data_IF_493197327636
#
_entry.id   IF_493197327636
#
_cell.length_a   1.000
_cell.length_b   1.000
_cell.length_c   1.000
_cell.angle_alpha   90.00
_cell.angle_beta   90.00
_cell.angle_gamma   90.00
#
_symmetry.space_group_name_H-M   'P 1'
#
loop_
_entity.id
_entity.type
_entity.pdbx_description
1 polymer ?
2 non-polymer ?
3 non-polymer ?
4 water ?
#
# COMPACT_ATOMS: atom_id res chain seq x y z
N UNK A 9 -23.16 20.18 -8.36
CA UNK A 9 -23.20 20.63 -6.97
C UNK A 9 -22.93 19.48 -6.00
N UNK A 10 -22.40 19.83 -4.83
CA UNK A 10 -22.20 18.83 -3.78
C UNK A 10 -23.51 18.54 -3.07
N UNK A 11 -23.72 17.27 -2.70
CA UNK A 11 -24.95 16.87 -1.99
C UNK A 11 -25.15 17.73 -0.74
N UNK A 12 -26.41 18.01 -0.41
CA UNK A 12 -26.74 18.86 0.73
C UNK A 12 -26.15 18.32 2.03
N UNK A 13 -26.33 17.02 2.27
CA UNK A 13 -25.85 16.40 3.51
C UNK A 13 -24.34 16.58 3.71
N UNK A 14 -23.59 16.53 2.62
CA UNK A 14 -22.15 16.75 2.68
C UNK A 14 -21.85 18.18 3.13
N UNK A 15 -22.46 19.14 2.43
CA UNK A 15 -22.24 20.56 2.71
C UNK A 15 -22.64 20.89 4.14
N UNK A 16 -23.53 20.08 4.69
CA UNK A 16 -23.99 20.28 6.05
C UNK A 16 -22.93 20.01 7.12
N UNK A 17 -21.98 19.13 6.83
CA UNK A 17 -20.94 18.79 7.78
C UNK A 17 -19.58 19.35 7.37
N UNK A 18 -19.39 19.55 6.07
CA UNK A 18 -18.08 19.92 5.55
C UNK A 18 -18.10 21.15 4.66
N UNK A 19 -16.99 21.88 4.67
CA UNK A 19 -16.78 22.96 3.73
C UNK A 19 -15.76 22.47 2.71
N UNK A 20 -16.22 22.26 1.48
CA UNK A 20 -15.36 21.73 0.42
C UNK A 20 -14.38 22.77 -0.08
N UNK A 21 -13.15 22.35 -0.34
CA UNK A 21 -12.12 23.25 -0.82
C UNK A 21 -11.43 22.74 -2.08
N UNK A 22 -10.12 22.98 -2.15
CA UNK A 22 -9.34 22.72 -3.36
C UNK A 22 -9.17 21.24 -3.69
N UNK A 23 -8.96 20.96 -4.97
CA UNK A 23 -8.65 19.60 -5.44
C UNK A 23 -7.20 19.24 -5.11
N UNK A 24 -6.97 18.00 -4.71
CA UNK A 24 -5.62 17.55 -4.38
C UNK A 24 -5.15 16.43 -5.30
N UNK A 31 -9.96 11.38 -7.97
CA UNK A 31 -10.47 12.71 -7.63
C UNK A 31 -10.55 12.94 -6.12
N UNK A 32 -9.67 13.79 -5.61
CA UNK A 32 -9.57 14.03 -4.17
C UNK A 32 -9.41 15.51 -3.84
N UNK A 33 -10.29 16.04 -2.99
CA UNK A 33 -10.22 17.45 -2.61
C UNK A 33 -10.16 17.67 -1.10
N UNK A 34 -9.55 18.78 -0.72
CA UNK A 34 -9.43 19.17 0.68
C UNK A 34 -10.75 19.73 1.18
N UNK A 35 -11.04 19.49 2.46
CA UNK A 35 -12.28 19.94 3.05
C UNK A 35 -12.10 20.14 4.54
N UNK A 36 -12.97 20.93 5.15
CA UNK A 36 -12.91 21.17 6.58
C UNK A 36 -14.18 20.69 7.25
N UNK A 37 -14.01 20.10 8.43
CA UNK A 37 -15.13 19.63 9.22
C UNK A 37 -15.69 20.82 9.99
N UNK A 38 -16.96 21.16 9.74
CA UNK A 38 -17.57 22.32 10.39
C UNK A 38 -17.43 22.29 11.90
N UNK A 39 -17.83 21.18 12.50
CA UNK A 39 -17.79 21.01 13.95
C UNK A 39 -16.42 21.32 14.57
N UNK A 40 -15.36 20.79 13.96
CA UNK A 40 -14.03 20.85 14.54
C UNK A 40 -13.07 21.76 13.81
N UNK A 41 -13.44 22.18 12.61
CA UNK A 41 -12.57 23.00 11.75
C UNK A 41 -11.30 22.26 11.40
N UNK A 42 -11.37 20.94 11.33
CA UNK A 42 -10.22 20.14 10.98
C UNK A 42 -10.22 19.82 9.49
N UNK A 43 -9.03 19.58 8.95
CA UNK A 43 -8.88 19.23 7.55
C UNK A 43 -9.21 17.76 7.38
N UNK A 44 -9.83 17.43 6.25
CA UNK A 44 -10.07 16.05 5.87
C UNK A 44 -9.83 15.90 4.38
N UNK A 45 -9.59 14.69 3.92
CA UNK A 45 -9.52 14.44 2.49
C UNK A 45 -10.79 13.73 2.06
N UNK A 46 -11.38 14.20 0.97
CA UNK A 46 -12.60 13.59 0.46
C UNK A 46 -12.37 13.09 -0.96
N UNK A 47 -12.45 11.78 -1.13
CA UNK A 47 -12.28 11.18 -2.44
C UNK A 47 -13.65 11.05 -3.12
N UNK A 48 -13.71 11.46 -4.38
CA UNK A 48 -14.96 11.46 -5.13
C UNK A 48 -14.91 10.46 -6.28
N UNK A 49 -15.96 9.65 -6.41
CA UNK A 49 -16.03 8.66 -7.47
C UNK A 49 -17.40 8.65 -8.14
N UNK A 50 -17.42 9.00 -9.42
CA UNK A 50 -18.65 9.00 -10.19
C UNK A 50 -19.23 7.58 -10.29
N UNK A 51 -20.51 7.50 -10.65
CA UNK A 51 -21.22 6.22 -10.62
C UNK A 51 -22.00 5.95 -11.90
N UNK A 64 -19.92 1.51 -10.47
CA UNK A 64 -19.21 0.42 -9.81
C UNK A 64 -19.43 0.45 -8.31
N UNK A 65 -20.62 0.07 -7.88
CA UNK A 65 -20.98 0.07 -6.47
C UNK A 65 -20.13 -0.92 -5.69
N UNK A 66 -19.85 -2.06 -6.30
CA UNK A 66 -19.12 -3.13 -5.62
C UNK A 66 -17.70 -2.69 -5.24
N UNK A 67 -17.03 -2.00 -6.14
CA UNK A 67 -15.68 -1.52 -5.84
C UNK A 67 -15.70 -0.53 -4.68
N UNK A 68 -16.64 0.40 -4.73
CA UNK A 68 -16.83 1.35 -3.65
C UNK A 68 -17.29 0.65 -2.38
N UNK A 69 -18.21 -0.30 -2.55
CA UNK A 69 -18.75 -1.02 -1.41
C UNK A 69 -17.67 -1.81 -0.71
N UNK A 70 -16.79 -2.43 -1.51
CA UNK A 70 -15.68 -3.19 -0.96
C UNK A 70 -14.74 -2.30 -0.17
N UNK A 71 -14.44 -1.13 -0.71
CA UNK A 71 -13.56 -0.20 -0.04
C UNK A 71 -14.15 0.30 1.27
N UNK A 72 -15.43 0.63 1.25
CA UNK A 72 -16.12 1.08 2.45
C UNK A 72 -16.17 -0.04 3.47
N UNK A 73 -16.46 -1.23 2.98
CA UNK A 73 -16.50 -2.42 3.83
C UNK A 73 -15.15 -2.63 4.49
N UNK A 74 -14.09 -2.50 3.70
CA UNK A 74 -12.73 -2.73 4.21
C UNK A 74 -12.26 -1.66 5.21
N UNK A 75 -12.42 -0.39 4.87
CA UNK A 75 -11.95 0.70 5.73
C UNK A 75 -12.62 0.75 7.10
N UNK A 76 -13.90 0.36 7.17
CA UNK A 76 -14.61 0.41 8.43
C UNK A 76 -14.04 -0.59 9.43
N UNK A 77 -13.61 -1.75 8.94
CA UNK A 77 -13.19 -2.85 9.80
C UNK A 77 -11.70 -2.81 10.19
N UNK A 78 -10.90 -2.02 9.47
CA UNK A 78 -9.46 -1.99 9.73
C UNK A 78 -9.04 -0.99 10.80
N UNK A 79 -8.03 -1.36 11.57
CA UNK A 79 -7.45 -0.49 12.57
C UNK A 79 -5.93 -0.67 12.64
N UNK A 80 -5.21 0.23 11.98
CA UNK A 80 -3.75 0.18 11.95
C UNK A 80 -3.17 1.53 11.59
N UNK A 81 -2.09 1.92 12.28
CA UNK A 81 -1.44 3.24 12.14
C UNK A 81 -0.96 3.52 10.72
N UNK A 82 -0.57 2.48 10.01
CA UNK A 82 -0.07 2.65 8.64
C UNK A 82 -1.14 2.32 7.62
N UNK A 83 -2.40 2.38 8.05
CA UNK A 83 -3.53 2.26 7.13
C UNK A 83 -4.50 3.39 7.37
N UNK A 84 -4.86 4.09 6.29
CA UNK A 84 -5.67 5.30 6.42
C UNK A 84 -7.08 5.01 6.94
N UNK A 85 -7.64 5.97 7.67
CA UNK A 85 -8.92 5.80 8.33
C UNK A 85 -10.04 6.54 7.62
N UNK A 86 -11.21 5.91 7.54
CA UNK A 86 -12.38 6.58 7.00
C UNK A 86 -13.08 7.32 8.13
N UNK A 87 -13.67 8.46 7.82
CA UNK A 87 -14.36 9.26 8.83
C UNK A 87 -15.83 9.35 8.53
N UNK A 88 -16.17 9.38 7.24
CA UNK A 88 -17.55 9.47 6.81
C UNK A 88 -17.71 9.00 5.36
N UNK A 89 -18.95 8.79 4.96
CA UNK A 89 -19.25 8.40 3.59
C UNK A 89 -20.63 8.87 3.16
N UNK A 90 -20.73 9.34 1.92
CA UNK A 90 -22.00 9.80 1.39
C UNK A 90 -22.28 9.17 0.03
N UNK A 91 -23.49 8.62 -0.13
CA UNK A 91 -23.89 7.93 -1.35
C UNK A 91 -24.99 8.71 -2.03
N UNK A 92 -24.62 9.59 -2.96
CA UNK A 92 -25.59 10.43 -3.64
C UNK A 92 -25.37 10.47 -5.15
N UNK A 93 -25.55 11.65 -5.74
CA UNK A 93 -25.33 11.82 -7.18
C UNK A 93 -23.99 11.21 -7.57
N UNK A 94 -23.01 11.34 -6.68
CA UNK A 94 -21.75 10.63 -6.81
C UNK A 94 -21.41 9.90 -5.51
N UNK A 95 -20.21 9.34 -5.45
CA UNK A 95 -19.73 8.64 -4.28
C UNK A 95 -18.69 9.49 -3.55
N UNK A 96 -19.01 9.93 -2.34
CA UNK A 96 -18.10 10.77 -1.56
C UNK A 96 -17.52 10.05 -0.35
N UNK A 97 -16.19 9.92 -0.31
CA UNK A 97 -15.54 9.22 0.79
C UNK A 97 -14.62 10.13 1.60
N UNK A 98 -14.94 10.30 2.88
CA UNK A 98 -14.20 11.18 3.77
C UNK A 98 -13.12 10.41 4.52
N UNK A 99 -11.90 10.95 4.51
CA UNK A 99 -10.75 10.25 5.07
C UNK A 99 -9.84 11.21 5.82
N UNK A 100 -8.86 10.65 6.54
CA UNK A 100 -7.86 11.47 7.21
C UNK A 100 -7.10 12.25 6.14
N UNK A 101 -6.66 13.45 6.49
CA UNK A 101 -5.77 14.17 5.60
C UNK A 101 -4.31 13.89 5.95
N UNK A 102 -3.53 13.49 4.96
CA UNK A 102 -2.10 13.31 5.13
C UNK A 102 -1.40 14.50 4.53
N UNK A 103 -0.75 15.30 5.36
CA UNK A 103 -0.19 16.56 4.91
C UNK A 103 1.05 16.40 4.02
N UNK A 104 1.63 15.21 4.02
CA UNK A 104 2.81 14.93 3.23
C UNK A 104 2.52 14.62 1.77
N UNK A 105 1.26 14.34 1.48
CA UNK A 105 0.87 14.02 0.11
C UNK A 105 1.25 12.60 -0.26
N UNK A 106 1.38 12.36 -1.57
CA UNK A 106 1.67 11.02 -2.08
C UNK A 106 3.16 10.76 -2.18
N UNK A 107 3.56 9.53 -1.84
CA UNK A 107 4.95 9.12 -2.00
C UNK A 107 5.42 9.34 -3.42
N UNK A 108 4.50 9.26 -4.37
CA UNK A 108 4.84 9.41 -5.78
C UNK A 108 5.60 10.70 -6.04
N UNK A 109 5.18 11.78 -5.39
CA UNK A 109 5.79 13.09 -5.62
C UNK A 109 7.25 13.16 -5.15
N UNK A 110 7.61 12.29 -4.22
CA UNK A 110 8.98 12.23 -3.70
C UNK A 110 9.95 11.57 -4.69
N UNK A 111 9.43 10.70 -5.55
CA UNK A 111 10.28 9.87 -6.39
C UNK A 111 10.19 10.19 -7.88
N UNK A 112 9.15 10.92 -8.27
CA UNK A 112 8.94 11.24 -9.68
C UNK A 112 10.11 12.04 -10.27
N UNK A 113 10.43 11.78 -11.53
CA UNK A 113 11.49 12.52 -12.20
C UNK A 113 12.88 12.20 -11.68
N UNK A 114 13.11 10.96 -11.31
CA UNK A 114 14.44 10.47 -10.91
C UNK A 114 14.93 10.94 -9.54
N UNK A 115 14.10 11.68 -8.81
CA UNK A 115 14.43 12.00 -7.43
C UNK A 115 14.61 10.68 -6.68
N UNK A 116 15.58 10.62 -5.78
CA UNK A 116 15.76 9.42 -4.97
C UNK A 116 15.88 9.75 -3.49
N UNK A 117 15.15 9.01 -2.68
CA UNK A 117 15.20 9.15 -1.24
C UNK A 117 16.49 8.53 -0.72
N UNK A 118 17.04 9.08 0.35
CA UNK A 118 18.21 8.47 0.97
C UNK A 118 17.83 7.15 1.64
N UNK A 119 18.78 6.22 1.69
CA UNK A 119 18.51 4.85 2.12
C UNK A 119 17.72 4.76 3.43
N UNK A 120 18.17 5.48 4.46
CA UNK A 120 17.55 5.39 5.77
C UNK A 120 16.09 5.81 5.72
N UNK A 121 15.79 6.78 4.87
CA UNK A 121 14.41 7.20 4.65
C UNK A 121 13.61 6.09 3.97
N UNK A 122 14.23 5.41 3.00
CA UNK A 122 13.56 4.29 2.33
C UNK A 122 13.21 3.23 3.34
N UNK A 123 14.12 2.99 4.28
CA UNK A 123 13.93 1.91 5.24
C UNK A 123 12.75 2.22 6.12
N UNK A 124 12.71 3.44 6.62
CA UNK A 124 11.64 3.86 7.52
C UNK A 124 10.26 3.77 6.86
N UNK A 125 10.19 4.14 5.59
CA UNK A 125 8.92 4.10 4.87
C UNK A 125 8.52 2.66 4.58
N UNK A 126 9.50 1.86 4.18
CA UNK A 126 9.23 0.51 3.73
C UNK A 126 8.85 -0.40 4.88
N UNK A 127 9.52 -0.20 6.01
CA UNK A 127 9.20 -0.92 7.23
C UNK A 127 7.73 -0.73 7.55
N UNK A 128 7.23 0.49 7.35
CA UNK A 128 5.84 0.77 7.64
C UNK A 128 4.93 0.18 6.57
N UNK A 129 5.38 0.20 5.33
CA UNK A 129 4.62 -0.42 4.25
C UNK A 129 4.45 -1.91 4.53
N UNK A 130 5.50 -2.55 5.02
CA UNK A 130 5.44 -3.98 5.33
C UNK A 130 4.46 -4.26 6.46
N UNK A 131 4.57 -3.51 7.55
CA UNK A 131 3.65 -3.65 8.66
C UNK A 131 2.20 -3.56 8.19
N UNK A 132 1.92 -2.60 7.32
CA UNK A 132 0.57 -2.39 6.82
C UNK A 132 0.10 -3.60 6.02
N UNK A 133 0.90 -4.01 5.04
CA UNK A 133 0.53 -5.11 4.16
C UNK A 133 0.52 -6.45 4.90
N UNK A 134 1.36 -6.57 5.92
CA UNK A 134 1.31 -7.77 6.73
C UNK A 134 -0.04 -7.82 7.43
N UNK A 135 -0.44 -6.70 8.00
CA UNK A 135 -1.71 -6.58 8.71
C UNK A 135 -2.86 -6.92 7.77
N UNK A 136 -2.83 -6.36 6.57
CA UNK A 136 -3.83 -6.66 5.57
C UNK A 136 -3.89 -8.16 5.34
N UNK A 137 -2.74 -8.74 5.03
CA UNK A 137 -2.66 -10.16 4.71
C UNK A 137 -3.14 -11.03 5.88
N UNK A 138 -2.72 -10.68 7.10
CA UNK A 138 -3.17 -11.41 8.28
C UNK A 138 -4.70 -11.40 8.39
N UNK A 139 -5.33 -10.36 7.85
CA UNK A 139 -6.78 -10.21 7.93
C UNK A 139 -7.52 -10.62 6.66
N UNK A 140 -6.84 -11.36 5.79
CA UNK A 140 -7.47 -11.89 4.59
C UNK A 140 -7.80 -10.87 3.51
N UNK A 141 -7.01 -9.80 3.45
CA UNK A 141 -7.20 -8.75 2.44
C UNK A 141 -5.98 -8.61 1.54
N UNK A 142 -6.22 -8.56 0.24
CA UNK A 142 -5.16 -8.36 -0.73
C UNK A 142 -5.36 -7.02 -1.43
N UNK A 143 -4.39 -6.13 -1.31
CA UNK A 143 -4.52 -4.78 -1.86
C UNK A 143 -4.63 -4.77 -3.38
N UNK A 144 -3.68 -5.41 -4.04
CA UNK A 144 -3.73 -5.59 -5.50
C UNK A 144 -3.39 -4.35 -6.34
N UNK A 145 -3.08 -3.23 -5.70
CA UNK A 145 -2.77 -2.02 -6.45
C UNK A 145 -1.82 -1.11 -5.69
N UNK A 146 -0.84 -1.72 -5.02
CA UNK A 146 0.20 -0.96 -4.35
C UNK A 146 1.09 -0.22 -5.35
N UNK A 147 1.30 1.07 -5.10
CA UNK A 147 2.14 1.91 -5.95
C UNK A 147 2.33 3.24 -5.21
N UNK A 148 3.40 3.98 -5.54
CA UNK A 148 3.78 5.16 -4.76
C UNK A 148 2.65 6.18 -4.57
N UNK A 149 1.70 6.24 -5.51
CA UNK A 149 0.60 7.18 -5.40
C UNK A 149 -0.45 6.72 -4.39
N UNK A 150 -0.39 5.45 -4.00
CA UNK A 150 -1.31 4.88 -3.01
C UNK A 150 -0.68 4.82 -1.63
N UNK A 151 0.47 5.46 -1.49
CA UNK A 151 1.16 5.54 -0.21
C UNK A 151 1.25 7.00 0.21
N UNK A 152 0.66 7.32 1.37
CA UNK A 152 0.56 8.70 1.81
C UNK A 152 1.50 9.01 2.95
N UNK A 153 2.06 10.22 2.94
CA UNK A 153 2.98 10.65 3.98
C UNK A 153 2.28 11.61 4.95
N UNK A 154 2.50 11.39 6.25
CA UNK A 154 1.78 12.13 7.27
C UNK A 154 2.30 13.55 7.51
N UNK A 155 3.37 13.94 6.81
CA UNK A 155 3.88 15.29 6.96
C UNK A 155 4.87 15.68 5.86
N UNK A 156 5.23 16.97 5.83
CA UNK A 156 6.19 17.48 4.86
C UNK A 156 7.62 17.15 5.29
N UNK A 157 7.77 16.66 6.52
CA UNK A 157 9.07 16.21 6.99
C UNK A 157 9.38 14.92 6.27
N UNK A 158 10.65 14.62 6.07
CA UNK A 158 10.99 13.35 5.43
C UNK A 158 11.01 12.23 6.47
N UNK A 159 11.16 12.59 7.74
CA UNK A 159 10.90 11.66 8.82
C UNK A 159 9.43 11.79 9.19
N UNK A 160 8.63 10.79 8.83
CA UNK A 160 7.19 10.85 9.07
C UNK A 160 6.52 9.48 8.94
N UNK A 161 5.23 9.44 9.27
CA UNK A 161 4.46 8.22 9.18
C UNK A 161 3.85 8.06 7.79
N UNK A 162 3.83 6.84 7.31
CA UNK A 162 3.16 6.57 6.05
C UNK A 162 1.88 5.76 6.29
N UNK A 163 0.92 5.91 5.39
CA UNK A 163 -0.32 5.15 5.46
C UNK A 163 -0.67 4.69 4.06
N UNK A 164 -1.13 3.45 3.97
CA UNK A 164 -1.61 2.90 2.71
C UNK A 164 -3.04 3.36 2.49
N UNK A 165 -3.43 3.52 1.23
CA UNK A 165 -4.77 3.94 0.89
C UNK A 165 -5.24 3.30 -0.41
N UNK A 166 -6.51 3.53 -0.73
CA UNK A 166 -7.12 3.10 -1.98
C UNK A 166 -7.35 1.60 -2.04
N UNK A 167 -8.50 1.18 -1.55
CA UNK A 167 -8.82 -0.23 -1.49
C UNK A 167 -9.91 -0.64 -2.48
N UNK A 168 -10.07 0.17 -3.52
CA UNK A 168 -11.02 -0.13 -4.57
C UNK A 168 -10.83 -1.48 -5.23
N UNK A 169 -9.57 -1.85 -5.47
CA UNK A 169 -9.24 -3.05 -6.22
C UNK A 169 -8.96 -4.24 -5.31
N UNK A 170 -9.08 -4.04 -4.01
CA UNK A 170 -8.78 -5.10 -3.06
C UNK A 170 -9.67 -6.33 -3.21
N UNK A 171 -9.16 -7.46 -2.75
CA UNK A 171 -9.88 -8.71 -2.77
C UNK A 171 -9.91 -9.24 -1.35
N UNK A 172 -11.03 -9.83 -0.97
CA UNK A 172 -11.15 -10.44 0.36
C UNK A 172 -11.17 -11.95 0.23
N UNK A 173 -10.39 -12.62 1.06
CA UNK A 173 -10.27 -14.07 1.01
C UNK A 173 -11.32 -14.75 1.89
N UNK A 176 -13.69 -20.37 0.49
CA UNK A 176 -13.53 -20.44 -0.95
C UNK A 176 -14.33 -21.60 -1.56
N UNK A 177 -14.29 -21.70 -2.88
CA UNK A 177 -15.01 -22.76 -3.59
C UNK A 177 -14.12 -23.97 -3.80
N UNK A 178 -12.84 -23.72 -4.08
CA UNK A 178 -11.88 -24.81 -4.22
C UNK A 178 -11.92 -25.69 -2.96
N UNK A 179 -11.85 -25.07 -1.80
CA UNK A 179 -12.02 -25.80 -0.55
C UNK A 179 -13.27 -26.67 -0.60
N UNK A 180 -14.36 -26.08 -1.09
CA UNK A 180 -15.64 -26.79 -1.16
C UNK A 180 -15.59 -27.95 -2.16
N UNK A 181 -14.90 -27.75 -3.28
CA UNK A 181 -14.76 -28.81 -4.28
C UNK A 181 -13.91 -29.97 -3.76
N UNK A 182 -12.91 -29.65 -2.95
CA UNK A 182 -12.00 -30.68 -2.41
C UNK A 182 -12.68 -31.61 -1.40
N UNK A 183 -13.76 -31.15 -0.78
CA UNK A 183 -14.47 -31.96 0.20
C UNK A 183 -15.28 -33.05 -0.48
N UNK A 184 -15.56 -32.87 -1.76
CA UNK A 184 -16.30 -33.86 -2.52
C UNK A 184 -15.40 -34.72 -3.39
N UNK A 185 -15.93 -35.87 -3.80
CA UNK A 185 -15.21 -36.76 -4.70
C UNK A 185 -15.22 -36.18 -6.12
N UNK A 186 -14.03 -36.05 -6.72
CA UNK A 186 -13.88 -35.35 -8.01
C UNK A 186 -14.20 -36.22 -9.22
N UNK A 187 -15.14 -37.15 -9.06
CA UNK A 187 -15.52 -38.04 -10.15
C UNK A 187 -15.74 -37.29 -11.48
N UNK A 188 -16.33 -36.09 -11.39
CA UNK A 188 -16.69 -35.33 -12.58
C UNK A 188 -15.85 -34.07 -12.72
N UNK A 189 -14.92 -33.88 -11.78
CA UNK A 189 -14.11 -32.68 -11.74
C UNK A 189 -13.05 -32.65 -12.84
N UNK A 190 -13.01 -31.55 -13.59
CA UNK A 190 -11.98 -31.34 -14.61
C UNK A 190 -10.60 -31.24 -13.96
N UNK A 191 -9.57 -31.73 -14.67
CA UNK A 191 -8.19 -31.83 -14.18
C UNK A 191 -7.52 -30.48 -13.90
N UNK A 192 -7.82 -29.46 -14.70
CA UNK A 192 -7.27 -28.13 -14.43
C UNK A 192 -7.62 -27.58 -13.04
N UNK A 193 -8.75 -28.00 -12.48
CA UNK A 193 -9.10 -27.56 -11.12
C UNK A 193 -8.21 -28.26 -10.09
N UNK A 194 -8.02 -29.57 -10.24
CA UNK A 194 -7.13 -30.30 -9.36
C UNK A 194 -5.72 -29.71 -9.39
N UNK A 195 -5.21 -29.46 -10.59
CA UNK A 195 -3.87 -28.91 -10.72
C UNK A 195 -3.77 -27.56 -10.03
N UNK A 196 -4.80 -26.75 -10.20
CA UNK A 196 -4.82 -25.40 -9.63
C UNK A 196 -4.63 -25.42 -8.11
N UNK A 197 -4.90 -26.56 -7.49
CA UNK A 197 -4.70 -26.70 -6.04
C UNK A 197 -3.25 -26.41 -5.65
N UNK A 198 -2.32 -26.83 -6.50
CA UNK A 198 -0.91 -26.67 -6.21
C UNK A 198 -0.43 -25.22 -6.12
N UNK A 199 -1.22 -24.29 -6.65
CA UNK A 199 -0.81 -22.89 -6.70
C UNK A 199 -1.75 -21.98 -5.92
N UNK A 200 -2.83 -22.54 -5.40
CA UNK A 200 -3.83 -21.76 -4.67
C UNK A 200 -3.28 -21.22 -3.35
N UNK A 201 -3.79 -20.06 -2.95
CA UNK A 201 -3.39 -19.46 -1.68
C UNK A 201 -2.09 -18.68 -1.73
N UNK A 202 -1.72 -18.21 -2.91
CA UNK A 202 -0.52 -17.39 -3.04
C UNK A 202 -0.89 -16.04 -3.69
N UNK A 203 -2.17 -15.71 -3.69
CA UNK A 203 -2.66 -14.47 -4.26
C UNK A 203 -2.02 -13.25 -3.61
N UNK A 204 -1.79 -13.34 -2.31
CA UNK A 204 -1.28 -12.19 -1.56
C UNK A 204 0.15 -11.87 -1.96
N UNK A 205 0.80 -12.82 -2.62
CA UNK A 205 2.16 -12.63 -3.08
C UNK A 205 2.26 -11.51 -4.12
N UNK A 206 1.16 -11.19 -4.79
CA UNK A 206 1.18 -10.11 -5.76
C UNK A 206 1.50 -8.78 -5.09
N UNK A 207 1.03 -8.61 -3.86
CA UNK A 207 1.33 -7.40 -3.09
C UNK A 207 2.83 -7.30 -2.79
N UNK A 208 3.48 -8.43 -2.59
CA UNK A 208 4.89 -8.45 -2.27
C UNK A 208 5.75 -8.11 -3.49
N UNK A 209 5.24 -8.45 -4.67
CA UNK A 209 5.88 -8.01 -5.89
C UNK A 209 5.84 -6.48 -5.95
N UNK A 210 4.63 -5.94 -5.89
CA UNK A 210 4.45 -4.49 -5.99
C UNK A 210 5.33 -3.78 -4.97
N UNK A 211 5.49 -4.38 -3.79
CA UNK A 211 6.31 -3.79 -2.76
C UNK A 211 7.75 -3.70 -3.23
N UNK A 212 8.26 -4.81 -3.77
CA UNK A 212 9.62 -4.86 -4.27
C UNK A 212 9.88 -3.79 -5.32
N UNK A 213 8.91 -3.58 -6.19
CA UNK A 213 9.04 -2.58 -7.25
C UNK A 213 9.05 -1.17 -6.65
N UNK A 214 8.28 -0.99 -5.58
CA UNK A 214 8.25 0.31 -4.91
C UNK A 214 9.62 0.58 -4.27
N UNK A 215 10.16 -0.42 -3.60
CA UNK A 215 11.45 -0.30 -2.94
C UNK A 215 12.59 -0.06 -3.93
N UNK A 216 12.54 -0.76 -5.05
CA UNK A 216 13.51 -0.56 -6.12
C UNK A 216 13.51 0.90 -6.54
N UNK A 217 12.32 1.44 -6.79
CA UNK A 217 12.16 2.83 -7.20
C UNK A 217 12.68 3.80 -6.14
N UNK A 218 12.22 3.63 -4.91
CA UNK A 218 12.64 4.48 -3.80
C UNK A 218 14.15 4.53 -3.65
N UNK A 219 14.79 3.37 -3.76
CA UNK A 219 16.23 3.25 -3.52
C UNK A 219 17.07 3.82 -4.65
N UNK A 220 16.57 3.73 -5.87
CA UNK A 220 17.38 4.03 -7.05
C UNK A 220 16.89 5.26 -7.81
N UNK A 221 15.60 5.56 -7.69
CA UNK A 221 15.02 6.70 -8.36
C UNK A 221 14.54 6.39 -9.77
N UNK A 222 14.55 5.11 -10.12
CA UNK A 222 14.09 4.69 -11.46
C UNK A 222 13.48 3.30 -11.41
N UNK A 223 12.49 3.03 -12.29
CA UNK A 223 11.74 1.77 -12.32
C UNK A 223 12.57 0.59 -12.81
N UNK A 224 12.40 -0.58 -12.18
CA UNK A 224 13.12 -1.79 -12.59
C UNK A 224 12.66 -2.29 -13.95
N UNK A 225 11.41 -1.99 -14.29
CA UNK A 225 10.80 -2.44 -15.53
C UNK A 225 10.23 -1.25 -16.28
N UNK A 226 10.68 -1.06 -17.52
CA UNK A 226 10.36 0.14 -18.27
C UNK A 226 10.64 -0.06 -19.75
N UNK A 227 9.99 0.72 -20.58
CA UNK A 227 10.26 0.68 -22.01
C UNK A 227 11.27 1.76 -22.42
N UNK A 228 12.11 2.15 -21.46
CA UNK A 228 13.16 3.14 -21.75
C UNK A 228 14.46 2.48 -22.22
N UNK A 229 14.90 2.84 -23.41
CA UNK A 229 16.16 2.35 -23.95
C UNK A 229 16.31 0.84 -23.80
N UNK A 230 15.31 0.09 -24.24
CA UNK A 230 15.37 -1.36 -24.24
C UNK A 230 14.53 -1.95 -25.37
N UNK A 231 15.03 -3.03 -25.96
CA UNK A 231 14.35 -3.72 -27.06
C UNK A 231 13.29 -4.68 -26.52
N UNK A 232 13.56 -5.20 -25.32
CA UNK A 232 12.69 -6.20 -24.71
C UNK A 232 11.39 -5.54 -24.25
N UNK A 233 10.27 -6.20 -24.51
CA UNK A 233 8.96 -5.66 -24.15
C UNK A 233 8.74 -5.70 -22.64
N UNK A 234 8.02 -4.72 -22.11
CA UNK A 234 7.73 -4.65 -20.68
C UNK A 234 7.24 -5.97 -20.12
N UNK A 235 6.23 -6.56 -20.76
CA UNK A 235 5.73 -7.87 -20.35
C UNK A 235 6.88 -8.88 -20.23
N UNK A 236 7.71 -8.96 -21.26
CA UNK A 236 8.82 -9.89 -21.26
C UNK A 236 9.81 -9.64 -20.13
N UNK A 237 10.08 -8.37 -19.83
CA UNK A 237 10.98 -8.01 -18.74
C UNK A 237 10.45 -8.56 -17.43
N UNK A 238 9.16 -8.33 -17.20
CA UNK A 238 8.50 -8.72 -15.97
C UNK A 238 8.40 -10.23 -15.80
N UNK A 239 7.95 -10.94 -16.85
CA UNK A 239 7.82 -12.39 -16.74
C UNK A 239 9.16 -13.08 -16.53
N UNK A 240 10.20 -12.58 -17.19
CA UNK A 240 11.54 -13.14 -17.02
C UNK A 240 12.17 -12.69 -15.70
N UNK A 241 11.63 -11.61 -15.13
CA UNK A 241 12.15 -11.07 -13.89
C UNK A 241 13.43 -10.27 -14.03
N UNK A 242 13.86 -10.02 -15.26
CA UNK A 242 15.09 -9.28 -15.52
C UNK A 242 14.93 -7.76 -15.46
N UNK A 243 14.97 -7.21 -14.24
CA UNK A 243 14.93 -5.77 -14.05
C UNK A 243 16.20 -5.13 -14.60
N UNK A 244 16.08 -3.87 -15.01
CA UNK A 244 17.20 -3.11 -15.51
C UNK A 244 18.12 -2.68 -14.38
N UNK A 245 19.34 -3.22 -14.36
CA UNK A 245 20.30 -2.92 -13.30
C UNK A 245 21.40 -1.95 -13.74
N UNK A 246 21.46 -0.79 -13.08
CA UNK A 246 22.46 0.22 -13.43
C UNK A 246 23.42 0.45 -12.28
N UNK A 247 24.59 -0.22 -12.33
CA UNK A 247 25.64 -0.19 -11.31
C UNK A 247 25.90 1.20 -10.74
N UNK A 248 26.22 2.16 -11.61
CA UNK A 248 26.53 3.51 -11.16
C UNK A 248 25.51 4.00 -10.13
N UNK A 249 24.23 3.76 -10.42
CA UNK A 249 23.16 4.20 -9.53
C UNK A 249 23.13 3.41 -8.23
N UNK A 250 23.27 2.09 -8.35
CA UNK A 250 23.16 1.21 -7.19
C UNK A 250 24.41 1.19 -6.33
N UNK A 251 25.50 1.74 -6.87
CA UNK A 251 26.77 1.76 -6.14
C UNK A 251 26.64 2.54 -4.83
N UNK A 252 25.66 3.44 -4.77
CA UNK A 252 25.43 4.26 -3.59
C UNK A 252 24.54 3.55 -2.59
N UNK A 253 24.00 2.40 -2.98
CA UNK A 253 23.07 1.66 -2.12
C UNK A 253 23.75 0.44 -1.50
N UNK A 254 23.35 0.11 -0.27
CA UNK A 254 23.95 -1.01 0.45
C UNK A 254 23.59 -2.35 -0.20
N UNK A 255 24.42 -3.37 0.04
CA UNK A 255 24.16 -4.71 -0.48
C UNK A 255 23.00 -5.38 0.25
N UNK A 256 22.74 -4.98 1.49
CA UNK A 256 21.60 -5.50 2.23
C UNK A 256 20.29 -5.06 1.60
N UNK A 257 20.22 -3.78 1.26
CA UNK A 257 18.99 -3.20 0.69
C UNK A 257 18.66 -3.83 -0.66
N UNK A 258 19.68 -3.96 -1.50
CA UNK A 258 19.54 -4.59 -2.81
C UNK A 258 19.14 -6.05 -2.68
N UNK A 259 19.73 -6.73 -1.71
CA UNK A 259 19.45 -8.13 -1.45
C UNK A 259 17.96 -8.35 -1.21
N UNK A 260 17.37 -7.50 -0.39
CA UNK A 260 15.95 -7.61 -0.06
C UNK A 260 15.07 -7.44 -1.30
N UNK A 261 15.44 -6.49 -2.16
CA UNK A 261 14.76 -6.25 -3.42
C UNK A 261 14.82 -7.49 -4.30
N UNK A 262 16.01 -8.07 -4.42
CA UNK A 262 16.21 -9.30 -5.18
C UNK A 262 15.33 -10.43 -4.66
N UNK A 263 15.02 -10.41 -3.37
CA UNK A 263 14.21 -11.48 -2.79
C UNK A 263 12.72 -11.26 -2.95
N UNK A 264 12.32 -10.02 -3.22
CA UNK A 264 10.91 -9.71 -3.45
C UNK A 264 10.58 -9.78 -4.94
N UNK A 265 11.56 -9.48 -5.78
CA UNK A 265 11.34 -9.55 -7.23
C UNK A 265 11.66 -10.94 -7.75
N UNK A 266 11.19 -11.95 -7.02
CA UNK A 266 11.26 -13.33 -7.44
C UNK A 266 10.04 -13.71 -8.28
N UNK A 267 10.28 -14.23 -9.47
CA UNK A 267 9.22 -14.55 -10.43
C UNK A 267 8.25 -15.61 -9.91
N UNK A 268 8.80 -16.60 -9.19
CA UNK A 268 8.00 -17.68 -8.63
C UNK A 268 7.37 -17.28 -7.30
N UNK A 269 6.03 -17.22 -7.28
CA UNK A 269 5.23 -16.80 -6.12
C UNK A 269 5.51 -17.60 -4.84
N UNK A 270 5.62 -18.93 -4.96
CA UNK A 270 5.92 -19.77 -3.79
C UNK A 270 7.25 -19.35 -3.16
N UNK A 271 8.22 -19.02 -3.99
CA UNK A 271 9.56 -18.73 -3.51
C UNK A 271 9.73 -17.28 -3.05
N UNK A 272 8.91 -16.40 -3.62
CA UNK A 272 8.95 -14.98 -3.29
C UNK A 272 8.86 -14.75 -1.79
N UNK A 273 9.53 -13.71 -1.30
CA UNK A 273 9.47 -13.35 0.12
C UNK A 273 8.07 -12.90 0.51
N UNK A 274 7.60 -13.38 1.66
CA UNK A 274 6.38 -12.86 2.25
C UNK A 274 6.73 -11.64 3.09
N UNK A 275 5.71 -10.90 3.53
CA UNK A 275 5.92 -9.75 4.41
C UNK A 275 6.72 -10.13 5.66
N UNK A 276 6.36 -11.26 6.29
CA UNK A 276 7.08 -11.74 7.47
C UNK A 276 8.56 -11.97 7.19
N UNK A 277 8.86 -12.69 6.11
CA UNK A 277 10.24 -12.94 5.73
C UNK A 277 10.95 -11.63 5.46
N UNK A 278 10.25 -10.68 4.87
CA UNK A 278 10.81 -9.36 4.59
C UNK A 278 11.20 -8.64 5.90
N UNK A 279 10.26 -8.63 6.86
CA UNK A 279 10.47 -7.99 8.15
C UNK A 279 11.57 -8.65 8.99
N UNK A 280 11.99 -9.86 8.60
CA UNK A 280 13.08 -10.53 9.28
C UNK A 280 14.42 -10.34 8.56
N UNK A 281 14.37 -9.72 7.39
CA UNK A 281 15.58 -9.48 6.60
C UNK A 281 16.57 -8.64 7.40
N UNK A 282 17.86 -8.91 7.25
CA UNK A 282 18.88 -8.13 7.97
C UNK A 282 18.82 -6.63 7.68
N UNK A 283 18.25 -6.23 6.55
CA UNK A 283 18.16 -4.82 6.21
C UNK A 283 17.19 -4.07 7.12
N UNK A 284 16.25 -4.80 7.70
CA UNK A 284 15.25 -4.19 8.57
C UNK A 284 15.55 -4.42 10.04
N UNK A 285 16.71 -5.01 10.34
CA UNK A 285 17.12 -5.18 11.72
C UNK A 285 17.91 -3.95 12.14
N UNK A 286 17.23 -2.82 12.16
CA UNK A 286 17.85 -1.51 12.35
C UNK A 286 17.16 -0.80 13.52
N UNK A 287 17.74 -0.95 14.71
CA UNK A 287 17.10 -0.51 15.95
C UNK A 287 16.86 1.00 16.04
N UNK A 288 17.63 1.77 15.28
CA UNK A 288 17.43 3.21 15.21
C UNK A 288 16.14 3.51 14.47
N UNK A 289 16.03 2.99 13.25
CA UNK A 289 14.83 3.19 12.44
C UNK A 289 13.58 2.86 13.22
N UNK A 290 13.55 1.70 13.87
CA UNK A 290 12.36 1.29 14.62
C UNK A 290 12.04 2.27 15.73
N UNK A 291 13.07 2.76 16.40
CA UNK A 291 12.92 3.75 17.45
C UNK A 291 12.25 5.01 16.91
N UNK A 292 12.81 5.57 15.84
CA UNK A 292 12.26 6.77 15.23
C UNK A 292 10.80 6.56 14.82
N UNK A 293 10.46 5.31 14.51
CA UNK A 293 9.09 4.99 14.15
C UNK A 293 8.17 5.04 15.37
N UNK A 294 8.60 4.40 16.46
CA UNK A 294 7.86 4.46 17.71
C UNK A 294 7.60 5.90 18.09
N UNK A 295 8.62 6.75 17.97
CA UNK A 295 8.48 8.17 18.26
C UNK A 295 7.35 8.80 17.47
N UNK A 296 7.43 8.69 16.15
CA UNK A 296 6.45 9.34 15.28
C UNK A 296 5.08 8.80 15.60
N UNK A 297 5.00 7.50 15.86
CA UNK A 297 3.75 6.88 16.22
C UNK A 297 3.22 7.48 17.51
N UNK A 298 4.10 7.67 18.49
CA UNK A 298 3.71 8.22 19.78
C UNK A 298 3.19 9.66 19.65
N UNK A 299 3.87 10.45 18.83
CA UNK A 299 3.48 11.84 18.65
C UNK A 299 2.08 11.95 18.06
N UNK A 300 1.80 11.11 17.06
CA UNK A 300 0.49 11.09 16.45
C UNK A 300 -0.58 10.67 17.45
N UNK A 301 -0.24 9.67 18.25
CA UNK A 301 -1.15 9.16 19.27
C UNK A 301 -1.49 10.21 20.32
N UNK A 302 -0.48 11.00 20.69
CA UNK A 302 -0.68 12.03 21.71
C UNK A 302 -1.68 13.06 21.21
N UNK A 303 -2.56 13.48 22.11
CA UNK A 303 -3.62 14.43 21.79
C UNK A 303 -4.84 13.66 21.32
N UNK A 304 -4.67 12.36 21.12
CA UNK A 304 -5.78 11.47 20.83
C UNK A 304 -5.94 10.43 21.93
N UNK A 305 -5.12 10.55 22.96
CA UNK A 305 -5.04 9.49 23.97
C UNK A 305 -5.61 9.90 25.32
N UNK A 306 -6.54 9.08 25.81
CA UNK A 306 -7.12 9.25 27.12
C UNK A 306 -6.13 8.87 28.21
N UNK A 307 -6.29 9.44 29.40
CA UNK A 307 -5.42 9.13 30.54
C UNK A 307 -5.57 7.66 30.93
N UNK A 308 -4.48 7.05 31.35
CA UNK A 308 -4.46 5.61 31.56
C UNK A 308 -4.70 5.29 33.03
N UNK A 309 -5.34 4.15 33.30
CA UNK A 309 -5.45 3.65 34.65
C UNK A 309 -4.12 3.00 35.01
N UNK A 310 -3.52 3.43 36.11
CA UNK A 310 -2.22 2.92 36.51
C UNK A 310 -2.22 2.43 37.95
N UNK A 311 -1.41 1.58 38.34
X LIG B 1 -3.84 -16.47 -0.64
X LIG B 1 -4.58 -16.64 -1.81
X LIG B 1 -4.26 -17.04 0.57
X LIG B 1 -2.66 -15.69 -0.67
X LIG C 1 -6.88 7.34 -2.42
X LIG C 1 -6.89 7.28 -3.87
X LIG C 1 -0.93 17.48 -0.54
X LIG C 1 -6.36 8.59 -1.72
X LIG C 1 -5.51 9.41 -2.31
X LIG C 1 -4.15 11.70 -1.98
X LIG C 1 -5.03 10.67 -1.61
X LIG C 1 -4.83 12.22 0.04
X LIG C 1 -4.07 12.65 -0.91
X LIG C 1 -5.46 10.94 -0.41
X LIG C 1 -6.45 10.00 0.29
X LIG C 1 -6.87 8.92 -0.31
X LIG C 1 -3.24 13.91 -0.85
X LIG C 1 -2.89 14.49 0.51
X LIG C 1 -2.18 15.59 0.61
X LIG C 1 -1.70 16.31 -0.66
X LIG C 1 -2.01 15.81 -1.85
X LIG C 1 -2.84 14.53 -1.95
X LIG C 1 -1.56 18.37 0.34
X LIG C 1 -2.61 19.35 -0.18
X LIG C 1 -3.21 20.19 0.64
X LIG C 1 -2.84 20.18 2.13
X LIG C 1 -1.94 19.34 2.58
X LIG C 1 -1.25 18.37 1.62
X LIG C 1 -7.39 6.47 -1.79
X LIG C 1 -1.61 19.33 3.94
#
# INVERSE_FOLDING_TARGET
GPLGSHMSVYPKALRDEYIMSKTLGSGACGEVKLAFERKTCKKVAIKIISKRKFAIGSAREADPALNVETEIEILKKLNHPCIIKIKNFFDAEDYYIVLELMEGGELFDKVVGNKRLKEATCKLYFYQMLLAVQYLHENGIIHRDLKPENVLLSSQEEDCLIKITDFGHSKILGETSLMRTLCGTPTYLAPEVLVSVGTAGYNRAVDCWSLGVILFICLSGYPPFSEHRTQVSLKDQITSGKYNFIPEVWAEVSEKALDLVKKLLVVDPKARFTTEEALRHPWLQDEDMKRKFQDLLSEENESTALPQVLAQPSTSRKRPREGEAEGAE
NO3 N O1 O2 O3
RU9 C1 N1 O1 C2 C3 N3 C4 N4 C5 C6 C7 C8 C9 C10 C11 C12 C13 C14 C15 C16 C17 C18 C19 C20 OAB OAC
#
